data_IF_624764751493
#
_entry.id   IF_624764751493
#
_cell.length_a   1.000
_cell.length_b   1.000
_cell.length_c   1.000
_cell.angle_alpha   90.00
_cell.angle_beta   90.00
_cell.angle_gamma   90.00
#
_symmetry.space_group_name_H-M   'P 1'
#
loop_
_entity.id
_entity.type
_entity.pdbx_description
1 polymer ?
#
# COMPACT_ATOMS: atom_id res chain seq x y z
N UNK A 1 -17.03 -13.27 -33.48
CA UNK A 1 -16.70 -11.63 -33.75
C UNK A 1 -14.98 -11.56 -33.59
N UNK A 2 -14.34 -10.52 -34.01
CA UNK A 2 -12.97 -10.02 -33.50
C UNK A 2 -13.03 -9.10 -32.73
N UNK A 3 -11.90 -9.43 -31.69
CA UNK A 3 -11.75 -7.90 -30.65
C UNK A 3 -11.60 -6.71 -31.32
N UNK A 4 -11.38 -6.46 -33.00
CA UNK A 4 -11.13 -4.99 -32.97
C UNK A 4 -12.63 -4.44 -33.18
N UNK A 5 -13.72 -5.27 -33.40
CA UNK A 5 -14.66 -4.73 -33.21
C UNK A 5 -15.83 -4.18 -32.49
N UNK A 6 -14.64 -4.62 -31.30
CA UNK A 6 -15.67 -4.18 -30.17
C UNK A 6 -15.54 -2.87 -29.42
N UNK A 7 -14.13 -2.55 -30.03
CA UNK A 7 -13.75 -0.87 -30.35
C UNK A 7 -13.88 -0.12 -30.98
N UNK A 8 -14.99 -0.29 -31.69
CA UNK A 8 -15.70 0.52 -32.65
C UNK A 8 -16.50 1.97 -31.92
N UNK A 9 -16.78 2.90 -32.47
CA UNK A 9 -17.52 3.79 -31.99
C UNK A 9 -19.23 3.43 -32.79
N UNK A 10 -20.44 4.68 -32.52
CA UNK A 10 -20.85 4.58 -33.58
C UNK A 10 -20.95 4.38 -34.93
N UNK A 11 -20.28 5.23 -35.38
CA UNK A 11 -19.59 5.57 -36.94
C UNK A 11 -19.06 4.06 -37.10
N UNK A 12 -19.09 3.30 -36.84
CA UNK A 12 -17.98 2.04 -37.20
C UNK A 12 -16.57 2.26 -36.83
N UNK A 13 -16.21 3.55 -37.07
CA UNK A 13 -14.61 3.72 -37.05
C UNK A 13 -14.33 3.25 -35.38
N UNK A 14 -12.57 2.73 -35.50
CA UNK A 14 -11.51 2.91 -34.65
C UNK A 14 -12.42 3.97 -33.23
N UNK A 15 -12.03 3.46 -32.23
CA UNK A 15 -12.25 4.44 -30.79
C UNK A 15 -11.26 6.08 -30.86
N UNK A 16 -11.58 6.98 -30.93
CA UNK A 16 -10.91 8.28 -31.65
C UNK A 16 -10.64 9.19 -29.80
N UNK A 17 -11.36 8.78 -28.86
CA UNK A 17 -11.02 9.57 -27.60
C UNK A 17 -11.08 8.63 -26.22
N UNK A 18 -12.01 8.01 -26.41
CA UNK A 18 -11.58 6.84 -25.61
C UNK A 18 -12.15 5.42 -25.42
N UNK A 19 -11.24 4.79 -24.65
CA UNK A 19 -11.49 3.14 -24.82
C UNK A 19 -11.24 2.78 -23.40
N UNK A 20 -12.46 2.11 -22.59
CA UNK A 20 -12.49 1.68 -21.46
C UNK A 20 -12.93 0.40 -21.55
N UNK A 21 -12.17 -0.41 -20.63
CA UNK A 21 -12.40 -1.84 -20.44
C UNK A 21 -12.22 -2.00 -19.50
N UNK A 22 -13.83 -2.63 -18.82
CA UNK A 22 -13.74 -2.81 -17.12
C UNK A 22 -13.96 -4.13 -17.27
N UNK A 23 -13.39 -5.12 -16.64
CA UNK A 23 -13.49 -6.72 -16.37
C UNK A 23 -12.52 -6.84 -18.12
N UNK A 24 -11.53 -7.24 -17.54
CA UNK A 24 -10.06 -7.53 -18.43
C UNK A 24 -10.34 -9.44 -19.39
N UNK A 25 -10.66 -9.95 -18.32
CA UNK A 25 -10.38 -11.64 -18.13
C UNK A 25 -11.15 -11.94 -19.40
N UNK A 26 -12.52 -11.74 -19.99
CA UNK A 26 -12.79 -12.36 -21.10
C UNK A 26 -12.38 -12.35 -22.22
N UNK A 27 -11.05 -10.98 -21.99
CA UNK A 27 -10.40 -10.97 -23.49
C UNK A 27 -9.18 -10.44 -23.01
N UNK A 28 -8.72 -11.20 -22.12
CA UNK A 28 -7.34 -11.07 -21.63
C UNK A 28 -6.09 -11.67 -22.29
N UNK A 29 -6.66 -12.52 -22.88
CA UNK A 29 -5.52 -13.20 -24.18
C UNK A 29 -5.42 -12.84 -25.31
N UNK A 30 -6.17 -12.14 -25.42
CA UNK A 30 -6.42 -11.01 -27.11
C UNK A 30 -5.89 -9.95 -26.78
N UNK A 31 -5.60 -9.20 -25.39
CA UNK A 31 -5.10 -8.03 -25.56
C UNK A 31 -3.52 -8.30 -25.17
N UNK A 32 -2.89 -9.32 -24.48
CA UNK A 32 -1.64 -10.10 -24.13
C UNK A 32 -1.22 -10.58 -24.97
N UNK A 33 -1.63 -11.08 -26.23
CA UNK A 33 -0.85 -11.77 -27.76
C UNK A 33 -1.02 -10.98 -28.93
N UNK A 34 -1.81 -9.54 -28.86
CA UNK A 34 -1.92 -8.77 -29.95
C UNK A 34 -1.54 -7.27 -29.58
N UNK A 35 -0.34 -7.39 -28.82
CA UNK A 35 0.01 -5.72 -28.60
C UNK A 35 0.53 -4.56 -29.83
N UNK A 36 0.79 -5.37 -31.14
CA UNK A 36 0.44 -4.57 -32.20
C UNK A 36 -0.61 -3.87 -32.90
N UNK A 37 -1.38 -4.76 -32.19
CA UNK A 37 -2.75 -4.02 -32.52
C UNK A 37 -3.31 -2.74 -31.85
N UNK A 38 -3.38 -2.41 -30.94
CA UNK A 38 -3.15 -1.44 -29.81
C UNK A 38 -2.16 -0.61 -29.89
N UNK A 39 -0.86 -0.79 -29.95
CA UNK A 39 0.09 0.10 -30.82
C UNK A 39 -0.29 1.18 -32.44
N UNK A 40 -0.80 -0.06 -33.13
CA UNK A 40 -1.44 0.65 -34.56
C UNK A 40 -2.75 1.68 -34.44
N UNK A 41 -3.40 1.59 -33.24
CA UNK A 41 -4.80 1.88 -32.73
C UNK A 41 -4.20 3.48 -32.01
N UNK A 42 -3.35 3.37 -31.40
CA UNK A 42 -2.73 4.30 -30.67
C UNK A 42 -1.89 5.11 -31.61
N UNK A 43 -1.27 4.56 -32.37
CA UNK A 43 -0.38 5.48 -33.56
C UNK A 43 -1.99 6.08 -34.30
N UNK A 44 -2.37 5.61 -35.03
CA UNK A 44 -3.43 6.32 -35.67
C UNK A 44 -4.12 7.16 -35.33
N UNK A 45 -4.75 7.22 -33.53
CA UNK A 45 -5.63 7.73 -33.06
C UNK A 45 -5.12 8.72 -31.92
N UNK A 46 -4.12 9.47 -32.44
CA UNK A 46 -3.79 10.42 -31.56
C UNK A 46 -4.42 11.07 -30.25
N UNK A 47 -5.26 11.47 -30.23
CA UNK A 47 -6.24 11.85 -29.12
C UNK A 47 -6.60 10.35 -28.19
N UNK A 48 -6.83 9.24 -28.48
CA UNK A 48 -6.95 8.04 -27.63
C UNK A 48 -6.89 7.86 -26.79
N UNK A 49 -7.28 7.74 -25.60
CA UNK A 49 -6.78 7.35 -23.81
C UNK A 49 -7.58 5.78 -24.09
N UNK A 50 -6.75 4.76 -23.58
CA UNK A 50 -7.39 3.91 -23.18
C UNK A 50 -6.77 3.34 -21.82
N UNK A 51 -8.08 3.03 -21.10
CA UNK A 51 -8.12 2.52 -19.36
C UNK A 51 -8.37 1.26 -19.17
N UNK A 52 -7.70 -0.01 -18.50
CA UNK A 52 -7.80 -1.15 -18.55
C UNK A 52 -7.83 -0.86 -16.95
N UNK A 53 -9.40 -1.83 -16.73
CA UNK A 53 -9.62 -1.81 -15.41
C UNK A 53 -10.16 -3.78 -15.05
N UNK A 54 -8.93 -3.92 -14.76
CA UNK A 54 -8.68 -5.60 -14.22
C UNK A 54 -8.96 -6.14 -13.32
N UNK A 55 -9.33 -7.72 -13.45
CA UNK A 55 -9.65 -8.29 -11.93
C UNK A 55 -8.48 -8.35 -11.16
N UNK A 56 -8.69 -8.29 -9.59
CA UNK A 56 -7.76 -8.42 -8.67
C UNK A 56 -7.75 -9.91 -8.39
N UNK A 57 -7.16 -10.40 -7.47
CA UNK A 57 -6.75 -12.03 -7.05
C UNK A 57 -7.82 -12.68 -7.00
N UNK A 58 -8.43 -12.19 -6.02
CA UNK A 58 -9.98 -12.22 -5.57
C UNK A 58 -10.77 -13.11 -6.00
N UNK A 59 -11.18 -11.95 -6.93
CA UNK A 59 -12.06 -11.76 -8.05
C UNK A 59 -11.43 -13.48 -9.19
N UNK A 60 -10.44 -12.76 -9.69
CA UNK A 60 -9.32 -14.09 -10.75
C UNK A 60 -10.25 -15.36 -9.72
N UNK A 61 -9.42 -15.95 -8.63
CA UNK A 61 -9.48 -17.03 -7.36
C UNK A 61 -11.38 -17.26 -7.54
N UNK A 62 -11.99 -16.31 -7.82
CA UNK A 62 -13.56 -16.87 -7.80
C UNK A 62 -14.15 -16.97 -8.83
N UNK A 63 -13.70 -16.53 -9.89
CA UNK A 63 -13.77 -16.79 -11.10
C UNK A 63 -13.53 -18.28 -11.32
N UNK A 64 -12.50 -19.07 -11.02
CA UNK A 64 -11.63 -19.63 -11.08
C UNK A 64 -12.04 -21.00 -10.58
N UNK A 65 -13.51 -21.12 -9.31
CA UNK A 65 -13.99 -21.61 -8.72
C UNK A 65 -15.43 -22.04 -9.62
N UNK A 66 -15.81 -21.54 -10.52
CA UNK A 66 -17.26 -21.87 -10.84
C UNK A 66 -16.74 -22.37 -12.55
N UNK A 67 -15.73 -22.90 -12.51
CA UNK A 67 -15.12 -23.51 -14.26
C UNK A 67 -14.86 -25.45 -13.55
N UNK A 68 -15.81 -25.56 -12.94
CA UNK A 68 -15.95 -26.95 -12.88
C UNK A 68 -16.05 -27.69 -14.00
N UNK A 69 -15.11 -29.25 -13.60
CA UNK A 69 -15.29 -30.06 -14.60
C UNK A 69 -16.44 -30.76 -15.39
N UNK A 70 -17.08 -30.26 -16.90
CA UNK A 70 -17.85 -30.92 -16.87
C UNK A 70 -18.65 -30.04 -18.16
N UNK A 71 -18.81 -28.94 -17.61
CA UNK A 71 -19.99 -27.80 -18.45
C UNK A 71 -19.21 -26.51 -19.49
N UNK A 72 -18.42 -26.62 -19.30
CA UNK A 72 -18.01 -25.71 -20.77
C UNK A 72 -16.71 -25.49 -21.42
N UNK A 73 -16.85 -25.25 -22.49
CA UNK A 73 -15.07 -25.21 -23.44
C UNK A 73 -14.14 -24.16 -23.27
N UNK A 74 -15.11 -22.85 -22.76
CA UNK A 74 -14.07 -21.97 -22.25
C UNK A 74 -13.34 -21.84 -20.96
N UNK A 75 -12.85 -22.62 -20.70
CA UNK A 75 -12.55 -22.36 -18.61
C UNK A 75 -10.65 -22.24 -18.65
N UNK A 76 -10.86 -21.14 -17.88
CA UNK A 76 -9.31 -20.44 -17.05
C UNK A 76 -9.24 -20.82 -16.18
N UNK A 77 -8.54 -22.09 -15.57
CA UNK A 77 -8.37 -21.83 -14.56
C UNK A 77 -7.45 -20.87 -13.32
N UNK A 78 -7.51 -21.04 -12.34
CA UNK A 78 -6.65 -19.75 -11.50
C UNK A 78 -5.03 -19.53 -12.04
N UNK A 79 -4.17 -20.61 -12.19
CA UNK A 79 -3.11 -20.33 -12.56
C UNK A 79 -3.27 -19.50 -14.13
N UNK A 80 -3.96 -19.93 -15.10
CA UNK A 80 -4.05 -19.75 -16.25
C UNK A 80 -4.30 -18.09 -16.41
N UNK A 81 -5.30 -17.82 -15.54
CA UNK A 81 -5.47 -16.53 -15.13
C UNK A 81 -4.41 -14.88 -14.61
N UNK A 82 -3.81 -16.08 -13.35
CA UNK A 82 -2.91 -15.37 -13.17
C UNK A 82 -1.57 -15.13 -14.21
N UNK A 83 -1.62 -15.88 -15.15
CA UNK A 83 -0.63 -15.90 -16.00
C UNK A 83 -0.63 -14.74 -17.14
N UNK A 84 -2.39 -14.70 -17.43
CA UNK A 84 -2.56 -13.39 -18.36
C UNK A 84 -2.15 -11.95 -17.29
N UNK A 85 -2.89 -12.13 -16.16
CA UNK A 85 -2.41 -10.84 -14.97
C UNK A 85 -1.44 -10.41 -15.16
N UNK A 86 -0.37 -11.13 -14.84
CA UNK A 86 1.02 -10.92 -14.84
C UNK A 86 1.48 -10.45 -16.01
N UNK A 87 1.55 -11.12 -17.13
CA UNK A 87 1.32 -10.36 -18.75
C UNK A 87 1.35 -8.94 -18.87
N UNK A 88 -0.18 -8.94 -18.36
CA UNK A 88 -0.96 -7.52 -18.69
C UNK A 88 -0.01 -6.66 -17.58
N UNK A 89 0.14 -6.33 -16.26
CA UNK A 89 0.94 -6.26 -15.53
C UNK A 89 2.06 -5.63 -15.83
N UNK A 90 3.35 -6.69 -15.97
CA UNK A 90 4.74 -6.92 -16.19
C UNK A 90 5.02 -7.62 -14.69
N UNK A 91 6.36 -6.84 -14.59
CA UNK A 91 7.31 -7.30 -12.87
C UNK A 91 8.54 -7.10 -13.25
N UNK A 92 8.98 -7.66 -11.67
CA UNK A 92 9.74 -8.22 -11.44
C UNK A 92 9.98 -9.96 -11.12
N UNK A 93 10.03 -10.44 -11.64
CA UNK A 93 10.59 -12.24 -11.28
C UNK A 93 11.72 -12.56 -10.86
N UNK A 94 12.04 -12.41 -9.40
CA UNK A 94 13.56 -12.07 -9.14
C UNK A 94 14.33 -10.87 -9.70
N UNK A 95 15.59 -11.70 -10.65
CA UNK A 95 16.43 -10.36 -11.05
C UNK A 95 15.99 -10.16 -12.20
N UNK A 96 15.01 -10.81 -12.90
CA UNK A 96 14.60 -10.66 -14.64
C UNK A 96 13.22 -9.53 -14.91
N UNK A 97 13.43 -8.55 -15.15
CA UNK A 97 11.86 -7.55 -15.80
C UNK A 97 11.13 -8.41 -16.82
N UNK A 98 9.85 -8.97 -16.46
CA UNK A 98 9.19 -8.95 -17.34
C UNK A 98 8.60 -8.15 -18.04
N UNK A 99 8.64 -7.40 -19.08
CA UNK A 99 7.80 -7.03 -20.26
C UNK A 99 5.75 -7.24 -19.80
N UNK A 100 5.31 -5.87 -19.74
CA UNK A 100 3.93 -5.97 -19.27
C UNK A 100 3.62 -5.48 -21.22
N UNK A 101 1.90 -5.41 -20.52
CA UNK A 101 1.40 -5.12 -22.15
C UNK A 101 1.62 -3.36 -22.30
N UNK A 102 1.87 -2.84 -21.44
CA UNK A 102 2.40 -1.19 -22.15
C UNK A 102 3.90 -1.05 -22.45
N UNK A 103 4.60 -2.31 -22.14
CA UNK A 103 5.65 -2.35 -22.99
C UNK A 103 6.04 -2.99 -23.72
N UNK A 104 5.00 -4.23 -24.08
CA UNK A 104 4.87 -4.68 -25.38
C UNK A 104 4.32 -3.74 -26.42
N UNK A 105 3.69 -3.02 -25.91
CA UNK A 105 3.08 -1.78 -27.13
C UNK A 105 4.02 -0.88 -27.49
N UNK A 106 4.80 -0.79 -26.85
CA UNK A 106 5.67 0.61 -26.81
C UNK A 106 7.19 -0.31 -28.03
N UNK A 107 7.51 -1.32 -27.72
CA UNK A 107 8.47 -1.88 -28.25
C UNK A 107 8.45 -1.89 -29.76
N UNK A 108 6.81 -2.07 -30.52
CA UNK A 108 7.00 -1.47 -31.59
C UNK A 108 6.92 0.43 -32.40
N UNK A 109 7.49 0.53 -31.28
CA UNK A 109 7.72 2.02 -31.50
C UNK A 109 9.52 2.75 -31.58
N UNK A 110 10.44 3.02 -32.30
CA UNK A 110 12.13 3.16 -32.03
C UNK A 110 11.95 4.75 -31.59
N UNK A 111 10.86 5.76 -31.82
CA UNK A 111 11.42 6.74 -31.03
C UNK A 111 10.55 7.17 -29.53
N UNK A 112 11.26 7.39 -28.76
CA UNK A 112 10.98 7.70 -27.22
C UNK A 112 10.41 8.86 -27.10
N UNK A 113 9.76 9.59 -27.85
CA UNK A 113 9.22 10.84 -28.03
C UNK A 113 7.47 10.48 -27.69
N UNK A 114 7.55 9.72 -28.88
CA UNK A 114 5.96 8.65 -29.03
C UNK A 114 5.66 7.91 -28.26
N UNK A 115 6.93 7.06 -27.72
CA UNK A 115 6.60 6.43 -26.65
C UNK A 115 6.11 7.28 -25.20
N UNK A 116 6.78 7.87 -24.42
CA UNK A 116 6.56 8.31 -23.97
C UNK A 116 5.01 9.41 -23.78
N UNK A 117 4.53 9.58 -25.19
CA UNK A 117 3.29 10.42 -25.25
C UNK A 117 2.21 9.38 -25.25
N UNK A 118 2.39 8.13 -25.72
CA UNK A 118 1.41 6.75 -25.79
C UNK A 118 1.29 6.02 -24.21
N UNK A 119 2.38 6.13 -23.36
CA UNK A 119 2.75 5.62 -22.14
C UNK A 119 1.61 6.76 -21.41
N UNK A 120 1.77 7.63 -21.50
CA UNK A 120 1.03 8.28 -20.79
C UNK A 120 -0.72 8.53 -21.38
N UNK A 121 -0.97 7.78 -22.28
CA UNK A 121 -2.72 7.72 -22.69
C UNK A 121 -3.14 6.28 -22.40
N UNK A 122 -2.19 5.61 -21.98
CA UNK A 122 -2.32 3.78 -21.41
C UNK A 122 -2.71 3.82 -19.51
N UNK A 123 -3.48 3.34 -19.05
CA UNK A 123 -4.01 3.52 -17.69
C UNK A 123 -3.93 1.98 -17.27
N UNK A 124 -3.35 1.19 -16.53
CA UNK A 124 -3.61 0.40 -15.90
C UNK A 124 -4.40 0.41 -14.56
N UNK A 125 -5.46 0.13 -13.80
CA UNK A 125 -5.84 -0.35 -13.01
C UNK A 125 -6.38 -1.42 -12.70
N UNK A 126 -6.19 -1.90 -11.03
CA UNK A 126 -6.79 -3.16 -10.49
C UNK A 126 -7.98 -2.67 -10.19
N UNK A 127 -9.14 -3.42 -10.27
CA UNK A 127 -10.22 -3.51 -9.36
C UNK A 127 -10.61 -4.12 -8.16
N UNK A 128 -10.20 -3.49 -7.12
CA UNK A 128 -10.57 -4.11 -5.68
C UNK A 128 -11.77 -4.19 -5.02
N UNK A 129 -13.09 -3.93 -6.10
CA UNK A 129 -14.59 -4.19 -5.93
C UNK A 129 -15.04 -5.46 -6.42
N UNK A 130 -15.94 -5.57 -5.92
CA UNK A 130 -17.23 -7.13 -6.43
C UNK A 130 -17.22 -6.76 -8.58
N UNK A 131 -16.85 -7.37 -9.16
CA UNK A 131 -17.68 -6.98 -10.50
C UNK A 131 -18.60 -7.83 -11.02
N UNK A 132 -19.78 -7.35 -11.35
CA UNK A 132 -20.67 -7.85 -11.73
C UNK A 132 -20.93 -7.86 -13.68
N UNK A 133 -20.31 -7.49 -14.37
CA UNK A 133 -20.73 -7.28 -15.49
C UNK A 133 -19.21 -6.48 -16.02
N UNK A 134 -18.78 -7.45 -17.47
CA UNK A 134 -17.66 -6.98 -17.68
C UNK A 134 -17.80 -5.87 -19.40
N UNK A 135 -17.70 -4.82 -19.22
CA UNK A 135 -17.58 -3.48 -20.44
C UNK A 135 -16.50 -3.23 -21.00
N UNK A 136 -16.86 -2.75 -22.13
CA UNK A 136 -15.77 -2.32 -23.46
C UNK A 136 -16.62 -0.54 -23.60
N UNK A 137 -16.65 0.46 -23.19
CA UNK A 137 -16.80 1.63 -23.98
C UNK A 137 -15.96 2.29 -24.82
N UNK A 138 -16.41 2.51 -26.44
CA UNK A 138 -15.37 2.84 -27.50
C UNK A 138 -16.49 4.15 -27.58
N UNK A 139 -15.93 5.19 -27.12
CA UNK A 139 -16.29 6.75 -26.96
C UNK A 139 -17.76 6.82 -26.49
N UNK A 140 -18.93 6.77 -27.83
CA UNK A 140 -20.21 6.39 -27.62
C UNK A 140 -20.81 5.29 -27.62
N UNK A 141 -19.99 4.08 -27.58
CA UNK A 141 -20.72 2.85 -27.81
C UNK A 141 -20.03 1.97 -26.55
N UNK A 142 -21.22 1.35 -25.88
CA UNK A 142 -20.78 0.61 -24.46
C UNK A 142 -21.39 -1.27 -25.50
N UNK A 143 -20.46 -1.66 -25.03
CA UNK A 143 -20.57 -3.24 -25.52
C UNK A 143 -20.14 -4.34 -23.89
N UNK A 144 -21.50 -5.20 -23.54
CA UNK A 144 -21.22 -5.48 -22.38
C UNK A 144 -21.97 -7.08 -22.39
N UNK A 145 -21.41 -7.69 -21.21
CA UNK A 145 -21.36 -8.74 -20.83
C UNK A 145 -21.57 -9.40 -19.52
N UNK A 146 -22.22 -9.84 -19.35
CA UNK A 146 -21.97 -10.41 -17.43
C UNK A 146 -21.29 -11.75 -17.21
N UNK A 147 -20.59 -12.16 -16.38
CA UNK A 147 -20.21 -13.01 -15.79
C UNK A 147 -21.10 -14.34 -15.04
N UNK A 148 -21.02 -15.24 -15.75
CA UNK A 148 -22.28 -16.23 -14.58
C UNK A 148 -20.90 -17.44 -14.42
N UNK A 149 -21.34 -18.41 -15.51
CA UNK A 149 -21.09 -20.17 -14.67
C UNK A 149 -19.34 -19.96 -15.62
N UNK A 150 -19.59 -19.09 -16.44
CA UNK A 150 -18.08 -19.26 -17.20
C UNK A 150 -17.67 -18.30 -17.87
N UNK A 151 -16.56 -18.27 -17.99
CA UNK A 151 -15.82 -16.77 -18.80
C UNK A 151 -16.50 -16.49 -20.19
N UNK A 152 -17.07 -15.77 -19.72
CA UNK A 152 -17.83 -15.36 -21.62
C UNK A 152 -16.50 -14.94 -22.57
N UNK A 153 -17.05 -15.26 -24.07
CA UNK A 153 -16.26 -14.85 -24.88
C UNK A 153 -16.62 -13.41 -25.43
N UNK A 154 -16.20 -13.67 -26.73
CA UNK A 154 -16.51 -12.17 -27.63
C UNK A 154 -17.27 -12.10 -28.18
N UNK A 155 -18.29 -13.28 -28.66
CA UNK A 155 -19.56 -13.51 -29.01
C UNK A 155 -20.68 -13.00 -28.07
N UNK A 156 -20.71 -13.23 -26.51
CA UNK A 156 -21.72 -12.84 -25.86
C UNK A 156 -21.63 -11.37 -25.61
N UNK A 157 -21.05 -10.59 -25.98
CA UNK A 157 -21.04 -9.12 -25.87
C UNK A 157 -21.97 -8.66 -26.85
N UNK A 158 -23.15 -7.47 -26.22
CA UNK A 158 -24.00 -6.94 -26.63
C UNK A 158 -23.54 -5.64 -27.35
N UNK A 159 -24.02 -5.09 -27.74
CA UNK A 159 -23.65 -3.30 -28.26
C UNK A 159 -24.92 -3.14 -27.83
N UNK A 160 -24.77 -1.71 -26.91
CA UNK A 160 -25.66 -0.23 -26.15
C UNK A 160 -25.06 0.63 -26.64
N UNK A 161 -25.98 1.48 -27.52
CA UNK A 161 -26.13 3.25 -27.69
C UNK A 161 -27.23 3.82 -26.54
N UNK A 162 -26.78 5.33 -26.60
CA UNK A 162 -27.70 6.09 -26.32
C UNK A 162 -29.18 6.23 -27.07
N UNK A 163 -28.94 5.77 -28.63
CA UNK A 163 -29.95 5.61 -29.43
C UNK A 163 -30.94 4.10 -29.04
N UNK A 164 -30.25 2.95 -29.01
CA UNK A 164 -30.58 1.47 -29.47
C UNK A 164 -31.29 1.11 -27.64
N UNK A 165 -30.86 1.52 -26.44
CA UNK A 165 -31.57 2.10 -25.34
C UNK A 165 -30.97 2.89 -24.13
N UNK A 166 -31.61 4.14 -24.21
CA UNK A 166 -30.81 5.06 -23.26
C UNK A 166 -30.86 4.90 -21.88
N UNK A 167 -31.63 3.91 -21.00
CA UNK A 167 -31.50 3.92 -19.68
C UNK A 167 -30.46 2.81 -19.03
N UNK A 168 -30.40 1.77 -20.11
CA UNK A 168 -28.99 1.05 -19.92
C UNK A 168 -28.05 1.36 -20.13
N UNK A 169 -27.99 2.37 -21.23
CA UNK A 169 -26.64 2.55 -21.64
C UNK A 169 -26.38 4.06 -20.28
N UNK A 170 -27.27 4.93 -19.81
CA UNK A 170 -26.95 5.38 -18.65
C UNK A 170 -26.58 4.53 -17.29
N UNK A 171 -26.93 3.76 -17.11
CA UNK A 171 -26.69 2.96 -16.05
C UNK A 171 -25.33 2.34 -15.85
N UNK A 172 -24.94 1.88 -16.99
CA UNK A 172 -23.39 1.52 -17.48
C UNK A 172 -22.59 2.68 -17.24
N UNK A 173 -23.07 3.35 -18.07
CA UNK A 173 -21.95 4.75 -17.97
C UNK A 173 -21.60 5.29 -16.76
N UNK A 174 -22.72 5.50 -15.71
CA UNK A 174 -22.78 5.54 -14.32
C UNK A 174 -22.02 4.57 -13.49
N UNK A 175 -21.91 3.46 -14.40
CA UNK A 175 -20.87 3.07 -13.18
C UNK A 175 -19.53 2.89 -13.83
N UNK A 176 -18.93 3.09 -14.87
CA UNK A 176 -18.16 3.01 -15.58
C UNK A 176 -17.40 4.93 -14.50
N UNK A 177 -18.31 6.01 -14.88
CA UNK A 177 -18.02 7.04 -14.53
C UNK A 177 -17.72 7.27 -12.93
N UNK A 178 -18.46 6.34 -11.87
CA UNK A 178 -17.95 5.73 -10.44
C UNK A 178 -16.61 5.43 -10.25
N UNK A 179 -16.62 4.14 -10.79
CA UNK A 179 -15.33 3.59 -11.38
C UNK A 179 -14.11 4.49 -11.18
N UNK A 180 -14.21 5.66 -12.23
CA UNK A 180 -13.01 5.91 -12.80
C UNK A 180 -12.92 7.17 -11.58
N UNK A 181 -13.83 7.60 -10.67
CA UNK A 181 -13.93 8.91 -9.90
C UNK A 181 -13.08 8.39 -8.63
N UNK A 182 -11.96 9.41 -8.25
CA UNK A 182 -10.90 9.05 -7.16
C UNK A 182 -12.06 9.28 -5.81
N UNK A 183 -12.71 9.97 -5.84
CA UNK A 183 -13.86 10.03 -4.59
C UNK A 183 -14.48 9.28 -4.25
N UNK A 184 -14.89 8.61 -5.28
CA UNK A 184 -15.63 6.99 -5.10
C UNK A 184 -15.42 6.03 -5.19
N UNK A 185 -15.70 4.98 -6.81
CA UNK A 185 -15.22 4.18 -6.80
C UNK A 185 -13.59 3.53 -7.05
N UNK A 186 -13.18 4.95 -7.61
CA UNK A 186 -11.55 5.36 -8.02
C UNK A 186 -10.69 4.98 -6.64
N UNK A 187 -11.20 4.89 -5.26
CA UNK A 187 -10.45 5.08 -4.32
C UNK A 187 -10.35 3.59 -3.92
N UNK A 188 -10.75 2.98 -4.48
CA UNK A 188 -11.06 1.29 -4.45
C UNK A 188 -9.87 0.75 -5.26
N UNK A 189 -9.27 0.95 -6.35
CA UNK A 189 -8.69 0.86 -7.76
C UNK A 189 -7.58 1.00 -7.37
N UNK A 190 -6.12 0.28 -7.63
CA UNK A 190 -5.05 0.04 -7.41
C UNK A 190 -4.30 0.07 -8.58
N UNK A 191 -2.96 1.17 -8.88
CA UNK A 191 -1.88 0.63 -9.84
C UNK A 191 -1.12 -0.81 -9.56
N UNK A 192 -0.82 -1.21 -10.91
CA UNK A 192 0.38 -2.16 -10.80
C UNK A 192 1.17 -1.90 -9.57
N UNK A 193 2.04 -2.56 -8.65
CA UNK A 193 2.44 -2.43 -7.13
C UNK A 193 2.20 -1.26 -6.31
N UNK A 194 0.82 -0.88 -6.23
CA UNK A 194 0.27 -0.12 -5.11
C UNK A 194 0.66 -1.05 -4.40
N UNK A 195 0.38 -0.64 -3.10
CA UNK A 195 0.32 -1.52 -1.60
C UNK A 195 -1.08 -1.62 -1.14
N UNK A 196 -0.82 -3.08 -1.31
CA UNK A 196 -2.70 -3.37 -0.97
C UNK A 196 -2.73 -4.12 0.44
N UNK A 197 -3.86 -4.12 1.74
CA UNK A 197 -3.86 -4.73 2.88
C UNK A 197 -5.09 -4.98 3.05
N UNK A 198 -5.51 -5.63 3.80
CA UNK A 198 -6.35 -6.63 4.66
C UNK A 198 -7.38 -5.15 5.30
N UNK A 199 -8.92 -5.28 4.56
CA UNK A 199 -9.92 -4.13 5.20
C UNK A 199 -10.55 -5.33 6.47
N UNK A 200 -10.07 -4.78 7.87
CA UNK A 200 -11.85 -5.25 9.18
C UNK A 200 -12.38 -4.60 9.11
N UNK A 201 -14.08 -4.75 9.19
CA UNK A 201 -15.09 -4.22 10.03
C UNK A 201 -15.23 -3.98 11.69
N UNK A 202 -15.36 -3.23 11.88
CA UNK A 202 -15.90 -3.12 13.19
C UNK A 202 -16.00 -3.91 14.25
N UNK A 203 -16.08 -4.97 14.02
CA UNK A 203 -15.86 -6.53 14.65
C UNK A 203 -14.85 -7.27 14.46
N UNK A 204 -13.65 -6.39 14.00
CA UNK A 204 -12.50 -7.04 13.76
C UNK A 204 -12.71 -8.26 12.37
N UNK A 205 -13.41 -8.49 12.24
CA UNK A 205 -13.56 -9.02 10.44
C UNK A 205 -13.24 -9.08 9.41
N UNK A 206 -12.30 -9.75 9.02
CA UNK A 206 -11.58 -9.47 7.58
C UNK A 206 -12.69 -9.54 6.48
N UNK A 207 -13.06 -8.26 5.38
CA UNK A 207 -13.75 -8.30 4.50
C UNK A 207 -13.02 -8.66 3.52
N UNK A 208 -11.98 -7.75 3.08
CA UNK A 208 -11.53 -8.12 1.66
C UNK A 208 -10.00 -7.28 1.65
N UNK A 209 -8.98 -6.94 0.68
CA UNK A 209 -7.86 -6.67 0.19
C UNK A 209 -8.25 -5.80 -0.66
N UNK A 210 -7.64 -4.04 0.04
CA UNK A 210 -8.13 -3.10 -0.79
C UNK A 210 -6.69 -2.03 -0.71
N UNK A 211 -6.07 -1.18 -1.85
CA UNK A 211 -5.21 -0.14 -1.21
C UNK A 211 -5.41 0.56 -0.07
N UNK A 212 -4.12 0.70 0.27
CA UNK A 212 -3.88 1.39 1.93
C UNK A 212 -4.81 2.91 1.62
N UNK A 213 -4.28 3.58 0.51
CA UNK A 213 -5.38 4.59 0.21
C UNK A 213 -6.91 5.15 0.60
N UNK A 214 -7.54 3.83 0.28
CA UNK A 214 -8.72 3.67 0.11
C UNK A 214 -9.71 3.95 1.90
N UNK A 215 -8.34 3.80 3.24
CA UNK A 215 -8.66 3.50 4.19
C UNK A 215 -9.14 5.02 4.94
N UNK A 216 -8.41 6.02 4.87
CA UNK A 216 -8.27 7.36 5.28
C UNK A 216 -9.66 8.05 5.19
N UNK A 217 -10.77 7.64 4.07
CA UNK A 217 -11.95 8.33 4.26
C UNK A 217 -12.90 7.11 4.63
N UNK A 218 -12.63 5.72 5.23
CA UNK A 218 -13.92 5.08 5.40
C UNK A 218 -13.93 4.42 6.98
N UNK A 219 -15.20 3.89 7.14
CA UNK A 219 -15.55 3.18 8.34
C UNK A 219 -14.61 2.08 9.10
N UNK A 220 -13.77 1.72 8.15
CA UNK A 220 -13.16 0.46 8.49
C UNK A 220 -11.75 0.43 9.04
N UNK A 221 -11.27 -0.53 9.63
CA UNK A 221 -10.10 -0.64 10.35
C UNK A 221 -9.03 -1.62 9.12
N UNK A 222 -7.54 -0.92 9.69
CA UNK A 222 -6.66 -1.62 9.08
C UNK A 222 -6.15 -2.37 9.99
N UNK A 223 -5.46 -3.68 9.69
CA UNK A 223 -4.10 -3.94 10.76
C UNK A 223 -2.93 -3.18 11.05
N UNK A 224 -2.48 -2.89 11.51
CA UNK A 224 -0.77 -2.25 11.60
C UNK A 224 -0.47 -3.34 13.56
N UNK A 225 1.20 -2.73 13.38
CA UNK A 225 2.40 -3.16 14.28
C UNK A 225 2.44 -1.76 14.94
N UNK A 226 2.58 -1.85 16.14
CA UNK A 226 3.66 -0.85 16.84
C UNK A 226 4.71 -1.47 17.48
N UNK A 227 5.48 -0.98 17.37
CA UNK A 227 6.61 -1.17 17.63
C UNK A 227 7.42 0.01 18.61
N UNK A 228 7.64 -0.43 19.98
CA UNK A 228 9.13 0.30 20.62
C UNK A 228 10.53 -0.04 20.68
N UNK A 229 11.12 1.00 20.57
CA UNK A 229 12.32 -0.08 20.40
C UNK A 229 13.65 1.05 21.49
N UNK A 230 14.08 0.22 22.83
CA UNK A 230 14.53 0.73 24.05
C UNK A 230 16.28 0.03 23.87
N UNK A 231 17.16 0.73 24.23
CA UNK A 231 18.47 0.69 24.66
C UNK A 231 18.21 -0.08 25.84
N UNK A 232 19.61 -0.83 26.20
CA UNK A 232 19.74 -1.39 27.27
C UNK A 232 19.95 -0.27 28.40
N UNK A 233 19.79 0.74 28.53
CA UNK A 233 19.57 1.80 29.49
C UNK A 233 17.82 2.11 29.50
N UNK A 234 17.61 1.59 28.83
CA UNK A 234 15.67 2.12 28.93
C UNK A 234 15.30 3.10 28.06
N UNK A 235 16.13 3.57 27.48
CA UNK A 235 16.07 4.48 26.75
C UNK A 235 15.09 4.68 25.24
N UNK A 236 14.29 5.49 24.75
CA UNK A 236 13.12 4.82 24.06
C UNK A 236 13.56 6.07 22.53
N UNK A 237 13.78 4.60 21.78
CA UNK A 237 14.07 5.68 20.07
C UNK A 237 12.57 5.78 19.54
N UNK A 238 12.69 7.13 19.32
CA UNK A 238 11.81 8.04 18.68
C UNK A 238 12.01 7.95 17.23
N UNK A 239 11.01 7.86 16.26
CA UNK A 239 11.57 8.62 14.46
C UNK A 239 11.00 9.80 14.74
N UNK A 240 11.22 10.46 13.44
CA UNK A 240 10.79 11.74 12.86
C UNK A 240 10.32 11.17 11.40
N UNK A 241 8.99 11.60 10.85
CA UNK A 241 8.69 11.14 10.10
C UNK A 241 9.04 12.02 8.98
N UNK A 242 8.81 11.79 7.29
CA UNK A 242 9.81 12.08 6.60
C UNK A 242 8.81 13.63 6.03
N UNK A 243 9.55 14.89 5.63
CA UNK A 243 8.43 15.56 4.99
C UNK A 243 8.00 15.55 3.50
N UNK A 244 8.30 14.05 3.11
CA UNK A 244 7.59 13.31 2.04
C UNK A 244 6.42 12.76 2.06
N UNK A 245 6.17 12.12 3.46
CA UNK A 245 5.33 11.05 3.34
C UNK A 245 4.00 12.02 3.50
N UNK A 246 2.49 10.74 3.43
CA UNK A 246 1.44 11.14 3.09
C UNK A 246 1.12 12.09 4.06
N UNK A 247 0.94 11.66 5.30
CA UNK A 247 0.78 12.09 6.61
C UNK A 247 2.02 12.12 7.95
N UNK A 248 1.51 13.06 8.45
CA UNK A 248 2.13 13.37 9.76
C UNK A 248 3.30 13.48 9.58
N UNK A 249 3.48 14.23 8.18
CA UNK A 249 4.94 14.90 8.02
C UNK A 249 5.69 15.74 9.21
N UNK A 250 6.63 15.46 9.71
CA UNK A 250 7.88 16.54 10.33
C UNK A 250 7.14 15.61 11.95
N UNK A 251 6.20 14.83 12.26
CA UNK A 251 5.90 14.73 13.51
C UNK A 251 6.86 13.49 14.03
N UNK A 252 6.96 13.56 15.35
CA UNK A 252 7.66 12.34 15.85
C UNK A 252 6.74 11.32 16.46
N UNK A 253 7.55 9.61 16.14
CA UNK A 253 6.63 9.04 15.83
C UNK A 253 6.97 7.70 16.45
N UNK A 254 6.36 7.03 16.90
CA UNK A 254 6.82 5.39 17.62
C UNK A 254 7.70 5.18 16.70
N UNK A 255 8.79 4.16 17.42
CA UNK A 255 10.20 3.89 16.78
C UNK A 255 10.21 3.13 15.71
N UNK A 256 9.02 2.06 15.42
CA UNK A 256 8.86 1.70 14.04
C UNK A 256 7.77 1.10 13.97
N UNK A 257 6.65 1.07 12.48
CA UNK A 257 5.78 0.22 12.54
C UNK A 257 5.08 0.41 11.25
N UNK A 258 4.40 -0.50 11.01
CA UNK A 258 3.57 -0.67 9.15
C UNK A 258 2.40 -1.56 9.29
N UNK A 259 2.19 -1.94 8.27
CA UNK A 259 0.08 -2.70 8.09
C UNK A 259 0.95 -4.09 7.86
N UNK A 260 0.24 -5.07 8.44
CA UNK A 260 0.14 -6.92 8.19
C UNK A 260 0.31 -6.84 6.85
N UNK A 261 1.49 -7.24 6.58
CA UNK A 261 1.32 -7.92 4.72
C UNK A 261 0.53 -8.88 5.04
N UNK A 262 -0.36 -9.09 3.85
CA UNK A 262 -0.89 -10.49 3.40
C UNK A 262 -0.56 -11.96 3.62
N UNK A 263 1.45 -11.38 3.29
CA UNK A 263 2.14 -13.07 3.23
C UNK A 263 2.20 -12.87 4.95
N UNK A 264 2.24 -12.14 5.98
CA UNK A 264 2.75 -11.87 7.22
C UNK A 264 1.80 -12.93 7.84
N UNK A 265 2.41 -14.49 8.52
CA UNK A 265 1.66 -15.42 9.33
C UNK A 265 1.37 -15.00 10.57
N UNK A 266 1.62 -13.93 11.25
CA UNK A 266 1.55 -13.22 12.39
C UNK A 266 2.32 -11.78 12.11
N UNK A 267 1.78 -11.18 13.22
CA UNK A 267 1.59 -9.76 13.65
C UNK A 267 3.12 -9.63 14.34
N UNK A 268 3.68 -10.57 14.56
CA UNK A 268 5.11 -10.56 15.23
C UNK A 268 5.90 -10.68 14.16
N UNK A 269 5.52 -10.88 13.14
CA UNK A 269 6.73 -10.98 11.73
C UNK A 269 6.41 -9.81 11.23
N UNK A 270 5.49 -9.42 11.23
CA UNK A 270 5.44 -7.88 10.60
C UNK A 270 6.35 -7.27 11.30
N UNK A 271 6.02 -6.91 12.80
CA UNK A 271 7.15 -6.18 13.65
C UNK A 271 8.26 -6.41 13.55
N UNK A 272 9.12 -7.68 13.07
CA UNK A 272 10.03 -8.18 12.84
C UNK A 272 10.80 -7.45 11.71
N UNK A 273 10.15 -7.60 10.32
CA UNK A 273 10.33 -6.92 9.12
C UNK A 273 9.88 -5.23 9.26
N UNK A 274 8.77 -4.81 9.59
CA UNK A 274 9.17 -3.51 9.89
C UNK A 274 10.29 -2.92 10.83
N UNK A 275 10.67 -3.30 11.85
CA UNK A 275 12.07 -3.24 12.20
C UNK A 275 13.23 -3.31 11.15
N UNK A 276 13.04 -4.45 10.68
CA UNK A 276 14.32 -4.17 9.57
C UNK A 276 14.38 -3.39 8.26
N UNK A 277 13.51 -3.49 8.21
CA UNK A 277 12.86 -2.23 6.84
C UNK A 277 13.20 -0.68 7.02
N UNK A 278 12.35 -0.54 8.61
CA UNK A 278 12.83 0.79 8.95
C UNK A 278 14.55 1.51 9.43
N UNK A 279 14.67 0.40 9.99
CA UNK A 279 16.14 0.61 10.77
C UNK A 279 17.35 0.44 9.66
N UNK A 280 17.22 -0.65 9.23
CA UNK A 280 18.60 -1.03 8.05
C UNK A 280 18.46 -0.78 6.55
N UNK A 281 16.90 -1.14 6.15
CA UNK A 281 17.04 -1.41 4.90
C UNK A 281 15.31 -0.57 4.13
N UNK A 282 15.62 0.83 3.74
CA UNK A 282 14.65 1.52 3.51
C UNK A 282 14.32 0.79 1.96
N UNK A 283 15.12 0.33 1.02
CA UNK A 283 14.81 0.22 -0.55
C UNK A 283 14.82 -2.03 -0.31
N UNK A 284 15.28 -2.26 0.97
CA UNK A 284 15.33 -4.07 -0.07
C UNK A 284 13.83 -5.06 0.21
N UNK A 285 13.94 -5.93 -0.39
CA UNK A 285 12.89 -6.75 0.30
C UNK A 285 13.54 -7.63 1.31
N UNK A 286 13.05 -7.92 2.14
CA UNK A 286 13.89 -8.91 3.63
C UNK A 286 14.55 -10.12 2.92
N UNK A 287 15.56 -10.04 2.65
CA UNK A 287 16.17 -11.41 1.97
C UNK A 287 16.75 -11.98 2.87
N UNK A 288 16.69 -13.25 2.68
CA UNK A 288 17.05 -14.72 4.30
C UNK A 288 18.80 -14.27 4.36
N UNK A 289 19.46 -13.40 3.68
CA UNK A 289 20.70 -13.45 3.25
C UNK A 289 21.30 -12.27 4.33
N UNK A 290 20.21 -11.43 5.23
CA UNK A 290 20.67 -10.42 6.15
C UNK A 290 20.52 -10.41 7.59
N UNK A 291 19.96 -11.74 7.55
CA UNK A 291 19.56 -12.39 9.09
C UNK A 291 21.07 -12.23 9.36
N UNK A 292 22.24 -12.84 9.15
CA UNK A 292 23.41 -13.22 8.84
C UNK A 292 24.15 -11.63 10.03
N UNK A 293 23.91 -10.32 9.64
CA UNK A 293 24.50 -9.39 10.23
C UNK A 293 23.81 -8.50 11.22
N UNK A 294 22.59 -8.82 11.17
CA UNK A 294 21.32 -8.16 12.38
C UNK A 294 21.42 -8.67 13.92
N UNK A 295 21.84 -9.80 14.05
CA UNK A 295 21.64 -10.60 14.93
C UNK A 295 20.64 -11.66 14.73
N UNK A 296 20.02 -12.34 15.97
CA UNK A 296 18.62 -13.12 16.12
C UNK A 296 17.55 -11.93 16.60
N UNK A 297 17.13 -11.97 16.38
CA UNK A 297 15.64 -11.59 16.36
C UNK A 297 14.40 -12.78 17.84
N UNK A 298 14.68 -12.52 18.81
CA UNK A 298 14.30 -13.51 19.74
C UNK A 298 13.42 -13.05 20.38
N UNK A 299 12.03 -13.81 20.26
CA UNK A 299 10.68 -13.86 20.38
C UNK A 299 10.79 -14.67 21.84
N UNK A 300 10.49 -13.51 22.48
CA UNK A 300 10.19 -14.43 24.23
C UNK A 300 8.60 -13.92 24.56
N UNK A 301 7.76 -13.83 23.63
CA UNK A 301 6.20 -13.71 23.88
C UNK A 301 5.98 -12.68 24.81
N UNK A 302 4.81 -12.96 25.44
CA UNK A 302 3.88 -11.62 26.69
C UNK A 302 5.17 -11.77 27.16
N UNK A 303 5.12 -10.02 26.86
CA UNK A 303 6.05 -8.98 28.75
C UNK A 303 4.43 -9.60 29.39
N UNK A 304 4.66 -10.16 30.53
CA UNK A 304 3.69 -10.61 31.86
C UNK A 304 5.06 -10.77 33.11
N UNK A 305 4.99 -9.69 33.59
CA UNK A 305 5.82 -9.16 35.19
C UNK A 305 5.56 -10.37 35.84
N UNK A 306 4.42 -10.66 36.56
CA UNK A 306 3.62 -11.38 37.43
C UNK A 306 4.07 -13.20 36.94
N UNK A 307 4.21 -13.30 35.48
CA UNK A 307 4.03 -14.57 35.44
C UNK A 307 5.73 -14.79 34.94
N UNK A 308 6.76 -14.04 35.45
CA UNK A 308 8.04 -14.01 35.30
C UNK A 308 8.21 -13.47 36.41
N UNK A 309 8.72 -13.97 37.39
CA UNK A 309 9.19 -13.51 38.84
C UNK A 309 10.76 -13.36 38.76
N UNK A 310 11.20 -11.97 38.52
CA UNK A 310 12.09 -11.09 38.61
C UNK A 310 13.44 -12.46 38.40
N UNK A 311 13.87 -13.00 39.26
CA UNK A 311 14.73 -14.12 39.78
C UNK A 311 15.20 -15.42 38.83
N UNK A 312 14.31 -15.57 38.06
CA UNK A 312 14.06 -16.21 36.91
C UNK A 312 14.56 -15.60 35.70
N UNK A 313 13.35 -14.64 35.36
CA UNK A 313 14.02 -13.83 33.94
C UNK A 313 14.98 -13.44 33.94
N UNK A 314 15.79 -12.61 34.52
CA UNK A 314 17.33 -12.29 34.34
C UNK A 314 18.33 -13.54 33.42
N UNK A 315 18.34 -14.62 34.12
CA UNK A 315 18.60 -15.96 33.61
C UNK A 315 18.10 -16.28 32.10
N UNK A 316 17.01 -15.86 31.77
CA UNK A 316 16.21 -16.23 30.50
C UNK A 316 17.15 -15.51 28.94
N UNK A 317 17.71 -14.28 29.54
CA UNK A 317 18.56 -13.83 28.63
C UNK A 317 20.54 -13.85 28.65
N UNK A 318 20.72 -15.24 29.51
CA UNK A 318 22.01 -15.48 29.65
C UNK A 318 22.81 -16.24 28.24
N UNK A 319 21.46 -16.76 27.53
CA UNK A 319 22.43 -17.50 26.26
C UNK A 319 21.66 -16.60 24.82
N UNK A 320 21.40 -15.50 25.20
CA UNK A 320 21.47 -14.33 24.17
C UNK A 320 22.87 -14.04 23.37
N UNK A 321 23.40 -13.75 22.11
CA UNK A 321 24.55 -13.57 21.46
C UNK A 321 24.25 -11.60 21.61
N UNK A 322 25.63 -11.26 21.63
CA UNK A 322 25.96 -9.51 22.32
C UNK A 322 24.77 -9.12 20.96
N UNK A 323 24.61 -9.71 19.74
CA UNK A 323 24.20 -8.88 18.84
C UNK A 323 22.71 -9.02 18.53
N UNK A 324 22.08 -9.98 19.64
CA UNK A 324 20.42 -10.60 19.53
C UNK A 324 20.26 -9.61 19.68
N UNK A 325 18.30 -8.99 18.80
CA UNK A 325 17.79 -8.00 19.78
C UNK A 325 16.50 -8.98 20.09
N UNK A 326 16.05 -8.69 20.94
CA UNK A 326 15.05 -9.30 22.41
C UNK A 326 13.58 -8.33 21.47
N UNK A 327 12.49 -9.19 21.65
CA UNK A 327 11.04 -8.70 21.15
C UNK A 327 10.18 -9.32 22.24
N UNK A 328 9.28 -8.70 22.86
CA UNK A 328 8.01 -8.82 23.31
C UNK A 328 6.76 -8.13 22.80
N UNK A 329 5.57 -8.95 22.92
CA UNK A 329 4.15 -8.39 22.57
C UNK A 329 4.01 -8.00 24.26
N UNK A 330 3.63 -6.69 23.98
CA UNK A 330 3.19 -5.84 24.95
C UNK A 330 1.83 -6.37 25.68
N UNK A 331 1.68 -6.38 27.13
CA UNK A 331 0.33 -6.96 27.93
C UNK A 331 -0.51 -6.08 28.19
N UNK A 332 -1.91 -6.15 28.49
CA UNK A 332 -2.48 -4.93 29.61
C UNK A 332 -2.16 -5.32 30.97
N UNK A 333 -2.97 -4.39 31.76
CA UNK A 333 -2.62 -4.55 33.00
C UNK A 333 -3.04 -5.87 33.66
N UNK A 334 -3.98 -6.15 32.97
CA UNK A 334 -4.73 -8.08 33.26
C UNK A 334 -3.68 -8.81 32.55
N UNK A 335 -2.96 -8.76 32.14
CA UNK A 335 -1.73 -9.31 31.48
C UNK A 335 -2.34 -10.24 30.34
N UNK A 336 -3.20 -9.74 29.64
CA UNK A 336 -3.73 -10.29 28.36
C UNK A 336 -3.08 -9.57 27.12
N UNK A 337 -3.13 -9.83 26.02
CA UNK A 337 -2.10 -9.16 24.89
C UNK A 337 -2.53 -8.20 24.75
N UNK A 338 -1.90 -6.99 24.39
CA UNK A 338 -2.25 -5.86 24.17
C UNK A 338 -2.50 -5.48 22.49
N UNK A 339 -3.95 -4.91 22.22
CA UNK A 339 -3.86 -4.67 21.17
C UNK A 339 -4.82 -3.03 21.50
N UNK A 340 -3.94 -2.47 20.60
CA UNK A 340 -4.76 -0.81 20.53
C UNK A 340 -6.08 -1.14 19.38
N UNK A 341 -6.85 -0.41 20.09
CA UNK A 341 -7.62 0.01 18.59
C UNK A 341 -8.95 1.28 18.70
N UNK A 342 -8.16 2.32 18.12
CA UNK A 342 -8.78 3.60 18.00
C UNK A 342 -8.86 4.46 16.63
N UNK A 343 -9.71 5.50 16.04
CA UNK A 343 -9.60 6.45 15.20
C UNK A 343 -8.69 7.55 15.79
N UNK A 344 -7.62 7.01 14.64
CA UNK A 344 -6.84 8.51 15.12
C UNK A 344 -6.86 9.34 13.88
N UNK A 345 -6.21 11.40 14.23
CA UNK A 345 -6.54 12.13 13.18
C UNK A 345 -5.51 12.05 12.45
N UNK A 346 -5.32 11.91 11.38
CA UNK A 346 -3.69 12.08 10.53
C UNK A 346 -3.88 13.38 9.84
N UNK A 347 -2.75 14.20 9.57
CA UNK A 347 -2.61 15.47 8.97
C UNK A 347 -2.08 15.47 8.18
N UNK A 348 -3.20 15.35 6.84
CA UNK A 348 -2.89 15.32 5.41
C UNK A 348 -2.57 16.61 4.34
N UNK A 349 -1.33 16.54 3.87
CA UNK A 349 -0.88 17.66 3.47
C UNK A 349 -1.60 17.45 2.04
N UNK A 350 -2.59 18.13 1.43
CA UNK A 350 -3.33 18.09 0.00
C UNK A 350 -2.95 19.03 -0.85
N UNK A 351 -2.40 18.52 -2.04
CA UNK A 351 -2.33 19.79 -3.11
C UNK A 351 -2.80 20.19 -3.51
N UNK A 352 -3.14 21.43 -3.82
CA UNK A 352 -4.10 22.20 -4.30
C UNK A 352 -4.16 22.02 -6.10
N UNK A 353 -5.44 22.14 -6.37
CA UNK A 353 -5.92 21.87 -7.76
C UNK A 353 -6.41 23.02 -8.53
N UNK A 354 -5.53 23.48 -9.80
CA UNK A 354 -6.40 24.71 -10.46
C UNK A 354 -7.64 24.63 -11.13
N UNK A 355 -8.25 25.34 -11.59
CA UNK A 355 -9.73 24.89 -12.33
C UNK A 355 -9.85 24.04 -13.35
N UNK A 356 -8.55 23.48 -14.03
CA UNK A 356 -8.82 22.65 -14.87
C UNK A 356 -8.27 20.84 -13.80
N UNK A 357 -8.39 21.07 -12.93
CA UNK A 357 -7.93 20.02 -11.78
C UNK A 357 -5.94 19.49 -11.72
N UNK A 358 -5.42 20.52 -11.95
CA UNK A 358 -4.07 20.32 -12.44
C UNK A 358 -3.45 20.37 -11.20
N UNK A 359 -2.52 20.39 -10.30
CA UNK A 359 -1.98 20.29 -8.95
C UNK A 359 -1.39 21.67 -9.26
N UNK A 360 -1.40 22.84 -8.05
CA UNK A 360 -0.68 24.18 -8.67
C UNK A 360 0.52 23.82 -7.90
N UNK A 361 1.89 24.07 -8.85
CA UNK A 361 3.17 24.70 -8.56
C UNK A 361 3.33 25.55 -7.96
N UNK A 362 4.51 25.34 -6.60
CA UNK A 362 5.13 26.50 -6.40
C UNK A 362 6.21 27.29 -6.72
N UNK A 363 6.19 28.47 -7.44
CA UNK A 363 6.99 29.33 -7.92
C UNK A 363 7.99 29.92 -7.48
N UNK A 364 9.23 30.82 -7.90
CA UNK A 364 9.66 31.41 -6.65
C UNK A 364 9.41 32.97 -7.36
N UNK A 365 10.38 34.22 -6.85
CA UNK A 365 9.85 35.18 -7.10
C UNK A 365 10.29 35.75 -8.75
N UNK A 366 10.77 34.79 -9.18
CA UNK A 366 11.48 35.03 -10.58
C UNK A 366 9.88 33.96 -11.51
N UNK A 367 9.62 33.49 -11.17
CA UNK A 367 8.39 32.62 -12.09
C UNK A 367 8.74 31.50 -12.12
N UNK A 368 9.99 30.74 -11.89
CA UNK A 368 10.73 29.59 -11.85
C UNK A 368 9.62 28.50 -10.85
N UNK A 369 9.64 27.58 -11.42
CA UNK A 369 9.26 26.09 -10.42
C UNK A 369 10.11 25.64 -9.59
N UNK A 370 9.65 26.07 -7.81
CA UNK A 370 10.09 25.54 -6.79
C UNK A 370 10.54 24.18 -7.16
N UNK A 371 11.51 23.43 -6.76
CA UNK A 371 12.28 21.78 -6.52
C UNK A 371 13.16 21.71 -5.03
N UNK A 372 12.42 20.76 -4.38
CA UNK A 372 13.30 20.08 -3.36
C UNK A 372 14.48 20.07 -3.50
N UNK A 373 15.23 19.62 -2.34
CA UNK A 373 16.49 19.42 -2.36
C UNK A 373 16.93 18.08 -3.38
N UNK A 374 15.99 17.21 -3.57
CA UNK A 374 15.84 15.77 -4.25
C UNK A 374 15.18 16.35 -6.12
N UNK A 375 15.18 16.97 -5.89
CA UNK A 375 15.00 17.67 -7.68
C UNK A 375 13.53 18.08 -7.34
N UNK A 376 12.53 17.49 -6.89
CA UNK A 376 11.16 17.06 -7.32
C UNK A 376 10.33 18.39 -7.12
N UNK A 377 9.19 18.62 -7.84
CA UNK A 377 8.98 20.01 -8.05
C UNK A 377 7.99 19.88 -6.56
N UNK A 378 7.95 21.25 -5.77
CA UNK A 378 7.09 21.53 -4.80
C UNK A 378 5.92 22.34 -5.19
N UNK A 379 4.41 21.77 -5.05
CA UNK A 379 3.46 22.30 -4.92
C UNK A 379 2.96 22.71 -3.89
N UNK A 380 1.68 23.64 -4.20
CA UNK A 380 1.06 24.35 -3.38
C UNK A 380 0.19 23.38 -2.83
N UNK A 381 -0.06 23.35 -1.26
CA UNK A 381 -0.75 22.39 -0.10
C UNK A 381 -1.14 23.19 0.93
N UNK A 382 -2.08 22.30 1.29
CA UNK A 382 -3.44 23.18 2.30
C UNK A 382 -3.30 21.70 3.13
N UNK A 383 -3.52 21.61 4.86
CA UNK A 383 -3.44 20.94 5.67
C UNK A 383 -5.05 21.01 6.25
N UNK A 384 -5.24 19.02 5.66
CA UNK A 384 -6.61 18.81 6.06
C UNK A 384 -6.32 17.59 7.31
N UNK A 385 -7.60 17.53 8.42
CA UNK A 385 -7.48 16.17 9.06
C UNK A 385 -8.09 15.39 9.13
N UNK A 386 -8.00 14.70 8.48
CA UNK A 386 -7.97 12.86 7.98
C UNK A 386 -8.20 11.96 9.02
N UNK A 387 -9.22 10.78 8.86
CA UNK A 387 -9.06 9.76 10.19
C UNK A 387 -8.51 8.35 9.75
N UNK A 388 -7.76 7.14 10.68
CA UNK A 388 -7.79 5.99 10.18
C UNK A 388 -8.13 5.50 11.86
N UNK A 389 -9.06 4.45 11.27
CA UNK A 389 -9.41 3.44 12.25
C UNK A 389 -8.22 2.20 12.03
N UNK A 390 -7.70 1.86 12.99
CA UNK A 390 -6.69 0.39 13.17
C UNK A 390 -6.95 -0.23 14.44
N UNK A 391 -6.42 -1.42 14.55
CA UNK A 391 -6.26 -2.74 15.35
C UNK A 391 -4.80 -2.35 15.22
N UNK A 392 -3.74 -2.32 16.36
CA UNK A 392 -2.30 -2.74 16.54
C UNK A 392 -1.98 -3.21 17.77
N UNK A 393 -1.12 -4.28 17.19
CA UNK A 393 -0.53 -4.99 18.61
C UNK A 393 0.34 -4.17 18.84
N UNK A 394 0.88 -4.29 20.11
CA UNK A 394 1.92 -3.31 20.79
C UNK A 394 3.18 -4.47 20.57
N UNK A 395 4.53 -3.99 20.74
CA UNK A 395 5.70 -4.84 20.79
C UNK A 395 6.33 -3.84 21.10
N UNK A 396 7.42 -4.51 21.91
CA UNK A 396 8.79 -3.81 22.82
C UNK A 396 9.56 -4.50 22.65
N UNK A 397 10.61 -3.64 21.93
CA UNK A 397 11.83 -4.63 21.36
C UNK A 397 13.04 -3.99 22.11
N UNK A 398 13.82 -4.58 22.91
CA UNK A 398 15.11 -4.36 23.18
C UNK A 398 16.46 -4.48 22.28
N UNK A 399 17.22 -3.39 22.04
CA UNK A 399 18.20 -3.25 21.06
C UNK A 399 19.20 -3.97 21.87
N UNK A 400 20.47 -4.47 21.24
CA UNK A 400 21.45 -4.71 21.50
C UNK A 400 22.54 -3.56 21.88
N UNK A 401 23.70 -4.15 22.95
CA UNK A 401 24.37 -2.82 23.21
C UNK A 401 25.18 -2.07 22.38
N UNK A 402 25.30 -0.79 21.83
CA UNK A 402 26.33 -0.62 21.54
C UNK A 402 25.43 -0.03 19.84
N UNK A 403 24.37 -0.74 19.36
CA UNK A 403 23.51 -0.03 18.31
C UNK A 403 22.74 1.23 18.43
N UNK A 404 21.94 1.65 19.39
CA UNK A 404 21.58 2.47 19.68
C UNK A 404 21.91 3.33 21.12
N UNK A 405 23.22 2.61 21.72
CA UNK A 405 23.29 3.87 22.98
C UNK A 405 23.53 5.19 23.07
N UNK A 406 23.92 5.83 21.85
CA UNK A 406 24.10 7.31 21.46
C UNK A 406 23.79 7.51 20.13
N UNK A 407 23.45 8.78 20.12
CA UNK A 407 23.20 9.62 18.84
C UNK A 407 24.21 8.98 17.40
N UNK A 408 25.39 9.24 17.69
CA UNK A 408 26.38 8.67 17.04
C UNK A 408 26.48 7.38 16.13
N UNK A 409 25.96 6.48 16.70
CA UNK A 409 25.51 5.11 16.65
C UNK A 409 24.41 5.21 15.87
N UNK A 410 23.36 6.00 16.78
CA UNK A 410 22.17 6.17 15.54
C UNK A 410 22.11 6.58 14.28
N UNK A 411 22.79 7.54 14.50
CA UNK A 411 23.42 8.42 13.26
C UNK A 411 24.22 7.11 11.93
N UNK A 412 24.54 6.42 12.31
CA UNK A 412 25.97 5.59 11.51
C UNK A 412 24.89 4.32 11.15
N UNK A 413 23.97 3.88 12.03
CA UNK A 413 22.92 2.57 12.29
C UNK A 413 21.90 3.34 11.13
N UNK A 414 20.97 4.43 11.18
CA UNK A 414 20.25 5.16 10.22
C UNK A 414 20.40 5.75 9.14
N UNK A 415 21.55 6.77 8.87
CA UNK A 415 22.24 7.56 7.60
C UNK A 415 22.00 7.21 6.49
N UNK A 416 21.67 5.60 6.09
CA UNK A 416 21.25 5.17 4.87
C UNK A 416 20.21 5.27 4.90
N UNK A 417 19.06 5.23 5.86
CA UNK A 417 17.78 4.80 6.24
C UNK A 417 16.51 6.38 5.95
N UNK A 418 17.91 7.93 6.21
CA UNK A 418 17.08 9.07 5.83
C UNK A 418 17.11 9.64 4.86
N UNK A 419 18.23 9.47 3.98
CA UNK A 419 18.46 9.73 2.47
C UNK A 419 17.45 9.20 1.59
N UNK A 420 16.71 7.99 2.14
CA UNK A 420 15.83 7.58 0.99
C UNK A 420 14.65 7.23 1.81
N UNK A 421 14.68 6.89 3.05
CA UNK A 421 13.56 6.05 3.62
C UNK A 421 12.25 6.75 4.24
N UNK A 422 11.03 6.66 4.88
CA UNK A 422 9.94 7.35 5.39
C UNK A 422 10.58 8.45 6.60
N UNK A 423 11.64 8.80 6.97
CA UNK A 423 11.94 9.39 7.87
C UNK A 423 12.93 10.54 7.91
N UNK A 424 12.93 11.30 8.61
CA UNK A 424 13.99 12.46 8.57
C UNK A 424 14.70 12.41 9.71
N UNK A 425 14.68 11.93 10.75
CA UNK A 425 15.59 12.11 11.96
C UNK A 425 15.27 11.20 12.94
N UNK A 426 16.12 11.16 14.37
CA UNK A 426 16.34 10.02 14.86
C UNK A 426 16.49 10.75 16.57
N UNK A 427 15.89 9.87 17.41
CA UNK A 427 16.59 10.08 18.94
C UNK A 427 15.93 9.49 20.27
N UNK A 428 17.01 9.32 21.40
CA UNK A 428 16.65 8.09 22.37
C UNK A 428 16.08 9.24 23.09
N UNK A 429 15.45 9.11 24.05
CA UNK A 429 14.37 9.89 24.90
C UNK A 429 14.61 8.43 26.40
N UNK A 430 14.83 9.33 27.27
CA UNK A 430 13.92 8.98 28.62
C UNK A 430 12.59 8.89 28.43
N UNK A 431 11.97 7.69 29.14
CA UNK A 431 10.13 8.27 29.25
C UNK A 431 9.78 9.49 30.07
N UNK A 432 10.79 9.46 31.00
CA UNK A 432 9.97 10.93 32.04
C UNK A 432 10.07 12.24 30.89
N UNK A 433 11.30 12.23 30.05
CA UNK A 433 11.14 13.19 29.33
C UNK A 433 10.58 13.01 28.48
N UNK A 434 10.23 12.39 27.63
CA UNK A 434 9.37 12.09 26.39
C UNK A 434 7.49 12.65 26.96
N UNK A 435 7.38 12.04 28.12
CA UNK A 435 6.24 12.30 28.70
C UNK A 435 5.85 13.47 28.95
N UNK A 436 7.04 14.59 29.28
CA UNK A 436 7.41 15.78 29.78
C UNK A 436 7.10 16.43 28.22
N UNK A 437 7.59 16.52 27.44
CA UNK A 437 7.54 16.96 26.12
C UNK A 437 6.58 17.02 25.56
N UNK A 438 5.51 15.92 25.57
CA UNK A 438 4.40 15.39 25.16
C UNK A 438 3.61 16.12 25.41
N UNK A 439 3.31 16.79 27.07
CA UNK A 439 2.18 17.35 27.69
C UNK A 439 2.75 18.87 27.26
N UNK A 440 3.50 18.66 27.22
CA UNK A 440 4.60 20.45 26.74
C UNK A 440 3.99 20.85 25.58
N UNK A 441 4.22 20.19 24.42
CA UNK A 441 4.37 20.13 23.27
C UNK A 441 3.63 18.84 22.20
N UNK A 442 2.27 18.94 22.12
CA UNK A 442 1.79 17.33 21.72
C UNK A 442 1.77 17.71 20.27
N UNK A 443 1.69 18.96 19.79
CA UNK A 443 1.58 19.01 18.27
C UNK A 443 2.92 19.00 17.60
N UNK A 444 3.70 18.38 17.97
CA UNK A 444 5.03 17.84 17.64
C UNK A 444 5.01 16.54 17.17
N UNK A 445 3.84 15.88 17.98
CA UNK A 445 4.06 14.67 18.07
C UNK A 445 2.94 13.59 17.19
N UNK A 446 2.94 12.29 16.18
CA UNK A 446 1.75 11.24 16.34
C UNK A 446 0.86 11.29 17.43
N UNK A 447 -0.30 11.44 16.99
CA UNK A 447 -1.66 11.00 18.05
C UNK A 447 -1.31 9.75 18.56
N UNK A 448 -0.64 8.78 17.51
CA UNK A 448 -0.47 7.11 18.41
C UNK A 448 0.65 7.57 19.69
N UNK A 449 2.34 8.61 19.39
CA UNK A 449 2.78 8.71 20.49
C UNK A 449 2.08 9.59 22.26
N UNK A 450 1.33 9.91 21.19
CA UNK A 450 0.32 11.23 22.25
C UNK A 450 -0.51 10.25 23.27
N UNK A 451 -1.32 9.41 22.05
CA UNK A 451 -1.89 7.92 23.09
C UNK A 451 -0.79 7.03 24.30
N UNK A 452 0.23 6.71 23.80
CA UNK A 452 1.03 5.80 24.83
C UNK A 452 1.82 6.63 26.04
N UNK A 453 1.51 8.09 25.61
CA UNK A 453 2.17 9.03 27.03
C UNK A 453 0.90 9.19 27.93
N UNK A 454 -0.37 9.48 27.48
CA UNK A 454 -1.77 9.69 28.12
C UNK A 454 -1.91 8.33 28.84
N UNK A 455 -2.20 7.13 27.83
CA UNK A 455 -3.22 6.50 28.45
C UNK A 455 -2.59 4.55 28.83
N UNK A 456 -1.10 4.93 27.97
CA UNK A 456 -0.28 3.57 28.40
C UNK A 456 1.08 3.98 28.74
N UNK A 457 1.38 5.17 29.56
CA UNK A 457 2.31 5.36 30.30
C UNK A 457 2.75 4.50 30.92
N UNK A 458 2.19 3.48 31.89
CA UNK A 458 2.45 2.60 32.66
C UNK A 458 2.93 1.53 32.34
N UNK A 459 2.95 0.95 30.72
CA UNK A 459 3.92 -0.08 30.13
C UNK A 459 4.79 0.78 29.82
N UNK A 460 5.64 1.96 28.90
CA UNK A 460 6.39 2.05 28.88
C UNK A 460 7.21 2.79 29.96
N UNK A 461 6.99 2.65 31.19
CA UNK A 461 7.54 3.03 32.85
C UNK A 461 8.00 1.63 33.22
N UNK A 462 7.34 0.67 33.57
CA UNK A 462 7.27 -0.81 33.76
C UNK A 462 8.46 -1.23 33.27
N UNK A 463 7.81 -1.37 31.85
CA UNK A 463 9.45 -1.82 31.03
C UNK A 463 10.41 -1.14 31.08
N UNK A 464 10.69 0.42 31.01
CA UNK A 464 11.85 0.58 31.07
C UNK A 464 12.42 0.35 32.36
N UNK A 465 11.65 0.29 33.79
CA UNK A 465 12.27 -0.14 34.93
C UNK A 465 12.74 -1.97 35.07
N UNK A 466 12.18 -2.76 34.21
CA UNK A 466 12.59 -3.67 34.10
C UNK A 466 13.88 -4.26 33.03
N UNK A 467 13.55 -3.33 32.09
CA UNK A 467 15.43 -2.98 31.26
C UNK A 467 16.35 -2.29 31.94
N UNK A 468 16.18 -2.35 32.74
CA UNK A 468 17.37 -1.46 33.80
C UNK A 468 17.57 -2.38 34.81
N UNK A 469 16.53 -3.43 35.58
CA UNK A 469 16.79 -4.55 36.17
C UNK A 469 17.63 -5.34 35.68
N UNK A 470 17.31 -5.85 34.31
CA UNK A 470 17.67 -6.92 33.33
C UNK A 470 19.25 -6.57 33.29
N UNK A 471 19.73 -5.66 32.65
CA UNK A 471 20.86 -5.24 32.34
C UNK A 471 21.87 -4.44 33.03
N UNK A 472 21.35 -3.74 34.49
CA UNK A 472 22.44 -3.77 35.10
C UNK A 472 22.84 -4.25 35.59
#
# INVERSE_FOLDING_TARGET
>A
MELLNLFKNAEEKPAQKRLIIVGVNPIIQEITEKPLMFYDILRTCENLSITLIYENETENFNQSLFYTKGISKNKMDFDKLQTYRSRLIGGKKGRMNTAGFVEDILSHCDDEHIQQNMRKRIKLLQNNLRQFVNIILADDVIWYCFTTLDLPDLSMYRKITQSSDKELYDQLNTYIEFMLDEKAGGKFMSKPNDELIELYDMKDMPRGIYPRKAFYTTNFQRYSVWAFIFNRKGELLLQQRSPYTADNRELWDKSAGGHVDLKDSSTIVTAKRELVEELFLPEAEFSKYMSAELGDIVDFGEWNIEKRPEKYFKNEFDGLAPADWIVFRATTQEGEPMTVQRKSPRIMHVKDKDKQGNNIVLKDKDGNELRGKNGKVIYQEHKETWFTRFISDVFLFIAPEGYIDTQEEIDELMGIAEEKGAQSAHRLVTIEELVEDVETNPEKYTDDIIYMCSEEKWLLVEFTESIKYIFR
#
